data_IF_504791006065
#
_entry.id   IF_504791006065
#
_cell.length_a   1.000
_cell.length_b   1.000
_cell.length_c   1.000
_cell.angle_alpha   90.00
_cell.angle_beta   90.00
_cell.angle_gamma   90.00
#
_symmetry.space_group_name_H-M   'P 1'
#
loop_
_entity.id
_entity.type
_entity.pdbx_description
1 polymer ?
#
# COMPACT_ATOMS: atom_id res chain seq x y z
N UNK A 1 18.30 -0.17 7.11
CA UNK A 1 18.22 1.05 7.95
C UNK A 1 16.35 0.52 8.36
N UNK A 2 15.27 1.12 7.67
CA UNK A 2 14.00 1.58 8.29
C UNK A 2 13.34 -0.21 8.33
N UNK A 3 13.81 -1.11 7.73
CA UNK A 3 13.43 -2.32 7.87
C UNK A 3 13.72 -3.00 9.67
N UNK A 4 15.07 -2.58 9.61
CA UNK A 4 15.46 -2.85 10.97
C UNK A 4 14.71 -1.91 11.93
N UNK A 5 14.54 -0.14 11.54
CA UNK A 5 13.85 0.00 13.32
C UNK A 5 12.07 -0.11 13.41
N UNK A 6 11.74 -0.67 12.05
CA UNK A 6 10.59 -2.01 12.44
C UNK A 6 10.39 -3.52 12.86
N UNK A 7 11.65 -3.85 12.23
CA UNK A 7 11.67 -5.01 12.98
C UNK A 7 12.15 -4.95 14.57
N UNK A 8 12.57 -3.84 15.39
CA UNK A 8 12.88 -3.52 16.47
C UNK A 8 11.21 -2.82 17.40
N UNK A 9 10.37 -3.35 16.76
CA UNK A 9 9.27 -2.64 16.87
C UNK A 9 8.63 -1.12 17.02
N UNK A 10 9.63 -0.54 16.45
CA UNK A 10 9.26 0.75 16.25
C UNK A 10 7.98 0.79 14.98
N UNK A 11 7.18 1.74 15.14
CA UNK A 11 5.85 2.03 14.17
C UNK A 11 6.23 3.12 13.38
N UNK A 12 6.20 3.15 11.80
CA UNK A 12 7.08 3.68 10.92
C UNK A 12 5.12 4.17 9.74
N UNK A 13 5.50 5.06 9.83
CA UNK A 13 4.03 5.47 8.90
C UNK A 13 5.45 6.34 7.69
N UNK A 14 4.53 6.49 6.70
CA UNK A 14 5.23 6.75 5.17
C UNK A 14 4.12 7.17 4.50
N UNK A 15 4.73 8.31 4.08
CA UNK A 15 3.87 8.88 2.32
C UNK A 15 4.84 8.66 1.28
N UNK A 16 4.41 7.79 -0.02
CA UNK A 16 5.12 7.62 -0.97
C UNK A 16 4.77 7.50 -2.39
N UNK A 17 4.90 7.74 -3.43
CA UNK A 17 4.85 7.25 -4.86
C UNK A 17 5.15 6.24 -5.47
N UNK A 18 5.97 5.71 -4.36
CA UNK A 18 6.51 4.28 -4.66
C UNK A 18 6.07 3.11 -4.42
N UNK A 19 5.29 2.45 -5.32
CA UNK A 19 4.50 0.93 -4.94
C UNK A 19 5.66 -0.39 -4.61
N UNK A 20 6.77 0.09 -5.04
CA UNK A 20 8.13 -0.56 -4.74
C UNK A 20 8.87 -0.31 -2.98
N UNK A 21 8.56 1.26 -2.71
CA UNK A 21 8.59 1.19 -1.50
C UNK A 21 7.76 0.89 -0.84
N UNK A 22 6.08 0.97 -1.12
CA UNK A 22 5.24 0.46 -0.47
C UNK A 22 4.98 -1.02 0.05
N UNK A 23 5.61 -1.26 -0.80
CA UNK A 23 5.61 -2.99 -0.97
C UNK A 23 6.32 -3.44 0.18
N UNK A 24 7.14 -2.78 0.72
CA UNK A 24 7.97 -3.27 1.90
C UNK A 24 6.84 -3.15 3.34
N UNK A 25 5.91 -2.45 3.13
CA UNK A 25 4.91 -2.14 4.46
C UNK A 25 4.38 -3.28 4.92
N UNK A 26 3.58 -3.62 6.38
CA UNK A 26 2.85 -4.33 6.59
C UNK A 26 1.40 -4.05 6.29
N UNK A 27 1.01 -2.88 5.92
CA UNK A 27 0.05 -1.93 5.40
C UNK A 27 -0.03 -1.25 4.94
N UNK A 28 -0.66 -1.02 3.57
CA UNK A 28 -0.89 -0.27 2.49
C UNK A 28 -2.44 0.71 2.52
N UNK A 29 -2.58 2.27 2.83
CA UNK A 29 -3.40 2.80 2.88
C UNK A 29 -3.87 3.18 1.90
N UNK A 30 -5.12 3.68 1.04
CA UNK A 30 -5.36 4.14 -0.20
C UNK A 30 -5.98 5.50 -0.06
N UNK A 31 -5.88 6.68 0.17
CA UNK A 31 -6.82 7.84 0.37
C UNK A 31 -7.69 8.41 -0.85
N UNK A 32 -8.77 8.97 -0.93
CA UNK A 32 -9.31 9.92 -1.92
C UNK A 32 -10.39 10.60 -1.34
N UNK A 33 -10.07 11.55 -1.60
CA UNK A 33 -10.96 12.84 -1.00
C UNK A 33 -11.22 12.57 0.59
N UNK A 34 -9.75 12.55 1.08
CA UNK A 34 -10.17 12.85 2.50
C UNK A 34 -10.35 10.91 3.47
N UNK A 35 -10.82 10.65 2.49
CA UNK A 35 -11.19 9.05 3.18
C UNK A 35 -10.18 7.84 2.69
N UNK A 36 -10.24 6.93 3.97
CA UNK A 36 -9.85 5.62 3.05
C UNK A 36 -10.14 4.88 2.52
N UNK A 37 -10.28 4.65 1.13
CA UNK A 37 -11.19 4.20 0.17
C UNK A 37 -10.83 3.00 0.02
N UNK A 38 -9.29 2.20 0.28
CA UNK A 38 -8.94 1.20 0.07
C UNK A 38 -7.94 0.86 0.94
N UNK A 39 -7.35 -0.38 1.36
CA UNK A 39 -5.97 -1.02 2.24
C UNK A 39 -5.93 -2.23 2.00
N UNK A 40 -4.66 -2.46 1.61
CA UNK A 40 -3.98 -3.52 1.05
C UNK A 40 -2.91 -4.23 2.73
N UNK A 41 -3.49 -5.21 3.02
CA UNK A 41 -2.38 -6.30 3.91
C UNK A 41 -1.38 -7.47 3.67
N UNK A 42 -0.27 -7.13 4.05
CA UNK A 42 0.74 -7.76 3.50
C UNK A 42 0.44 -9.34 3.70
N UNK A 43 -0.17 -9.76 4.91
CA UNK A 43 -0.43 -11.08 5.53
C UNK A 43 0.91 -11.89 4.85
N UNK A 44 0.85 -13.07 4.23
CA UNK A 44 1.92 -13.70 4.46
C UNK A 44 2.20 -13.82 2.57
N UNK A 45 1.68 -12.10 1.61
CA UNK A 45 2.09 -12.18 0.33
C UNK A 45 4.06 -11.26 0.83
N UNK A 46 5.06 -11.92 -0.22
CA UNK A 46 6.35 -11.59 -0.46
C UNK A 46 5.79 -9.94 -1.10
N UNK A 47 7.43 -9.69 -1.05
CA UNK A 47 7.14 -8.10 -1.73
C UNK A 47 6.72 -8.11 -3.21
N UNK A 48 7.24 -8.99 -3.96
CA UNK A 48 6.56 -9.40 -5.18
C UNK A 48 4.78 -9.01 -5.46
N UNK A 49 4.40 -9.79 -4.69
CA UNK A 49 3.05 -9.86 -4.37
C UNK A 49 2.50 -8.82 -4.02
N UNK A 50 3.31 -7.66 -2.95
CA UNK A 50 2.55 -6.81 -2.28
C UNK A 50 2.49 -5.80 -3.52
N UNK A 51 3.77 -5.50 -5.01
CA UNK A 51 3.70 -4.66 -4.95
C UNK A 51 2.74 -4.97 -6.64
N UNK A 52 2.73 -6.28 -6.68
CA UNK A 52 1.69 -6.12 -7.78
C UNK A 52 0.40 -5.99 -7.65
N UNK A 53 0.25 -6.42 -6.23
CA UNK A 53 -1.30 -5.49 -5.36
C UNK A 53 -1.91 -3.96 -5.12
N UNK A 54 -0.29 -3.77 -5.02
CA UNK A 54 -0.51 -2.18 -4.99
C UNK A 54 -0.72 -1.78 -6.28
N UNK A 55 0.22 -2.07 -7.76
CA UNK A 55 0.47 -1.66 -9.17
C UNK A 55 -1.19 -1.77 -9.41
N UNK A 56 -1.82 -2.97 -9.25
CA UNK A 56 -3.51 -3.23 -9.76
C UNK A 56 -4.24 -2.29 -9.05
N UNK A 57 -4.37 -2.07 -8.27
CA UNK A 57 -5.16 -0.97 -6.97
C UNK A 57 -4.68 0.47 -7.61
N UNK A 58 -3.93 0.90 -7.93
CA UNK A 58 -3.48 2.06 -8.65
C UNK A 58 -3.66 2.11 -9.87
N UNK A 59 -3.56 1.01 -10.43
CA UNK A 59 -4.14 1.43 -11.67
C UNK A 59 -5.69 1.39 -12.07
N UNK A 60 -6.37 0.55 -11.11
CA UNK A 60 -8.06 0.61 -11.02
C UNK A 60 -8.31 2.21 -10.62
N UNK A 61 -7.63 2.79 -9.91
CA UNK A 61 -8.20 4.29 -9.66
C UNK A 61 -8.23 4.88 -10.67
N UNK A 62 -6.60 4.96 -11.52
CA UNK A 62 -5.99 5.79 -12.79
C UNK A 62 -6.91 5.24 -13.62
N UNK A 63 -7.47 4.53 -13.52
CA UNK A 63 -8.76 3.62 -14.60
C UNK A 63 -10.40 4.31 -14.58
N UNK A 64 -10.65 5.00 -13.47
CA UNK A 64 -11.82 5.31 -13.28
C UNK A 64 -12.52 4.62 -12.83
N UNK A 65 -12.45 3.92 -11.29
CA UNK A 65 -13.42 2.96 -10.63
C UNK A 65 -14.53 3.11 -10.11
N UNK A 66 -14.81 4.34 -10.89
CA UNK A 66 -16.60 4.54 -10.86
C UNK A 66 -17.19 3.86 -11.36
N UNK A 67 -17.35 2.30 -11.20
CA UNK A 67 -18.30 1.49 -11.40
C UNK A 67 -19.20 2.30 -9.96
N UNK A 68 -20.22 2.61 -9.72
CA UNK A 68 -21.16 2.90 -9.09
C UNK A 68 -22.16 1.53 -8.48
N UNK A 69 -22.09 1.60 -7.81
CA UNK A 69 -23.68 1.53 -7.08
C UNK A 69 -24.85 2.09 -7.65
#
# INVERSE_FOLDING_TARGET
MFNEVNEDGQTLLMVTHSAKAASHAGRVLFIKDGEVFHQIYRGNSTNEEMYQKIADTLTLIATGGDRHE
#
